data_IF_832173761904
#
_entry.id   IF_832173761904
#
_cell.length_a   1.000
_cell.length_b   1.000
_cell.length_c   1.000
_cell.angle_alpha   90.00
_cell.angle_beta   90.00
_cell.angle_gamma   90.00
#
_symmetry.space_group_name_H-M   'P 1'
#
loop_
_entity.id
_entity.type
_entity.pdbx_description
1 polymer ?
#
# COMPACT_ATOMS: atom_id res chain seq x y z
N UNK A 1 2.61 -15.49 -76.41
CA UNK A 1 2.68 -15.61 -74.89
C UNK A 1 3.52 -14.21 -74.70
N UNK A 2 4.34 -14.47 -74.93
CA UNK A 2 6.23 -13.56 -74.40
C UNK A 2 5.60 -11.93 -74.11
N UNK A 3 4.28 -11.19 -75.09
CA UNK A 3 4.05 -9.99 -75.05
C UNK A 3 3.47 -9.80 -73.93
N UNK A 4 2.38 -10.43 -73.63
CA UNK A 4 1.53 -10.16 -72.37
C UNK A 4 2.04 -10.29 -71.07
N UNK A 5 3.22 -11.18 -71.09
CA UNK A 5 3.94 -11.26 -69.70
C UNK A 5 4.56 -9.71 -69.25
N UNK A 6 5.38 -9.24 -70.67
CA UNK A 6 6.34 -8.18 -70.54
C UNK A 6 4.97 -6.52 -70.10
N UNK A 7 3.73 -6.96 -70.11
CA UNK A 7 2.98 -5.94 -69.31
C UNK A 7 2.33 -5.88 -68.28
N UNK A 8 2.43 -7.25 -68.20
CA UNK A 8 1.29 -7.54 -66.77
C UNK A 8 2.00 -7.53 -65.50
N UNK A 9 3.06 -8.41 -65.65
CA UNK A 9 4.44 -7.85 -64.74
C UNK A 9 4.42 -6.87 -63.77
N UNK A 10 4.75 -5.83 -64.41
CA UNK A 10 5.25 -4.37 -63.82
C UNK A 10 3.78 -3.79 -63.49
N UNK A 11 2.65 -3.98 -64.17
CA UNK A 11 1.54 -3.20 -63.78
C UNK A 11 1.63 -3.89 -62.32
N UNK A 12 1.54 -6.06 -61.80
CA UNK A 12 1.47 -5.93 -60.83
C UNK A 12 1.99 -5.49 -59.60
N UNK A 13 3.26 -5.43 -60.22
CA UNK A 13 4.41 -5.24 -58.93
C UNK A 13 4.08 -3.06 -58.73
N UNK A 14 3.90 -2.93 -59.84
CA UNK A 14 3.13 -1.09 -59.40
C UNK A 14 1.43 -1.35 -58.26
N UNK A 15 0.93 -2.34 -58.70
CA UNK A 15 0.03 -2.54 -57.57
C UNK A 15 0.42 -2.86 -56.22
N UNK A 16 1.33 -3.49 -56.16
CA UNK A 16 1.84 -4.07 -54.83
C UNK A 16 2.58 -3.25 -53.91
N UNK A 17 3.29 -2.68 -55.05
CA UNK A 17 4.13 -1.22 -54.41
C UNK A 17 3.15 -0.02 -54.08
N UNK A 18 2.31 0.35 -54.18
CA UNK A 18 1.22 1.20 -54.29
C UNK A 18 0.00 0.74 -52.55
N UNK A 19 -0.26 -0.80 -52.61
CA UNK A 19 -0.39 -1.34 -51.04
C UNK A 19 0.73 -1.35 -50.32
N UNK A 20 1.53 -1.24 -50.64
CA UNK A 20 2.61 -1.48 -49.56
C UNK A 20 2.70 0.24 -48.88
N UNK A 21 2.74 0.99 -50.02
CA UNK A 21 2.89 2.25 -49.59
C UNK A 21 2.08 2.86 -49.11
N UNK A 22 0.70 2.66 -49.11
CA UNK A 22 -0.26 3.13 -48.47
C UNK A 22 -0.36 2.21 -46.96
N UNK A 23 0.25 0.75 -47.04
CA UNK A 23 0.09 0.41 -45.20
C UNK A 23 0.92 1.21 -44.79
N UNK A 24 2.35 1.78 -45.44
CA UNK A 24 3.05 2.56 -44.63
C UNK A 24 2.58 3.85 -43.92
N UNK A 25 1.68 4.62 -45.06
CA UNK A 25 1.16 5.88 -44.68
C UNK A 25 0.15 5.54 -43.90
N UNK A 26 -0.81 4.29 -43.72
CA UNK A 26 -1.74 4.52 -42.76
C UNK A 26 -1.08 3.80 -41.12
N UNK A 27 0.03 3.19 -41.37
CA UNK A 27 1.02 2.34 -39.72
C UNK A 27 1.72 4.00 -39.30
N UNK A 28 1.94 5.02 -39.95
CA UNK A 28 2.59 6.30 -39.81
C UNK A 28 2.10 7.06 -39.33
N UNK A 29 0.61 6.99 -39.82
CA UNK A 29 -0.40 8.41 -39.42
C UNK A 29 -0.91 7.46 -38.28
N UNK A 30 -0.72 6.09 -37.98
CA UNK A 30 -1.54 5.73 -36.53
C UNK A 30 -0.50 5.83 -35.32
N UNK A 31 1.07 5.33 -35.79
CA UNK A 31 2.18 6.18 -35.21
C UNK A 31 2.13 7.57 -34.19
N UNK A 32 2.01 8.48 -35.38
CA UNK A 32 1.86 9.76 -35.23
C UNK A 32 0.73 9.86 -34.42
N UNK A 33 -0.49 9.75 -34.76
CA UNK A 33 -1.73 9.88 -33.54
C UNK A 33 -1.52 9.48 -32.05
N UNK A 34 -0.75 7.86 -32.14
CA UNK A 34 -0.17 7.49 -30.46
C UNK A 34 1.26 8.47 -30.25
N UNK A 35 1.67 9.06 -30.76
CA UNK A 35 2.62 9.73 -30.50
C UNK A 35 2.10 11.29 -29.83
N UNK A 36 0.90 12.00 -30.40
CA UNK A 36 0.49 12.85 -30.08
C UNK A 36 -0.41 12.81 -28.75
N UNK A 37 -0.78 11.41 -28.38
CA UNK A 37 -1.53 11.27 -27.28
C UNK A 37 -0.81 11.19 -26.43
N UNK A 38 0.45 10.45 -26.85
CA UNK A 38 1.47 10.01 -25.33
C UNK A 38 2.23 11.55 -25.11
N UNK A 39 2.27 12.53 -25.94
CA UNK A 39 2.78 13.75 -25.71
C UNK A 39 1.42 14.49 -24.28
N UNK A 40 0.38 14.40 -25.01
CA UNK A 40 -0.86 14.66 -24.50
C UNK A 40 -0.65 14.64 -22.63
N UNK A 41 -0.53 13.39 -22.85
CA UNK A 41 -1.02 12.61 -21.49
C UNK A 41 0.38 12.60 -20.86
N UNK A 42 1.74 12.65 -21.30
CA UNK A 42 3.33 13.71 -20.53
C UNK A 42 2.54 14.70 -19.81
N UNK A 43 2.34 15.42 -20.94
CA UNK A 43 2.05 16.99 -20.24
C UNK A 43 0.99 17.28 -19.05
N UNK A 44 -0.43 16.23 -19.23
CA UNK A 44 -1.35 16.42 -18.73
C UNK A 44 -0.41 15.70 -16.73
N UNK A 45 0.35 15.03 -17.16
CA UNK A 45 1.07 13.97 -15.86
C UNK A 45 2.10 15.04 -15.20
N UNK A 46 2.76 15.97 -16.41
CA UNK A 46 3.54 17.06 -15.42
C UNK A 46 2.75 18.56 -15.24
N UNK A 47 1.82 18.44 -15.60
CA UNK A 47 0.74 19.65 -14.82
C UNK A 47 0.27 19.02 -13.76
N UNK A 48 -0.48 18.12 -13.46
CA UNK A 48 -0.79 17.27 -12.04
C UNK A 48 0.68 17.13 -11.24
N UNK A 49 1.88 16.90 -11.96
CA UNK A 49 3.16 16.95 -10.66
C UNK A 49 3.58 18.34 -10.02
N UNK A 50 3.36 19.14 -11.17
CA UNK A 50 3.65 20.72 -10.69
C UNK A 50 2.62 21.30 -9.15
N UNK A 51 1.67 20.20 -9.09
CA UNK A 51 0.50 20.63 -8.25
C UNK A 51 1.46 20.29 -6.98
N UNK A 52 1.70 21.13 -5.78
CA UNK A 52 1.69 21.18 -4.31
C UNK A 52 0.72 20.52 -3.92
N UNK A 53 -0.28 20.98 -3.51
CA UNK A 53 -0.94 20.18 -2.73
C UNK A 53 -1.77 19.23 -3.24
N UNK A 54 -2.28 18.28 -2.28
CA UNK A 54 -2.42 16.64 -2.95
C UNK A 54 -3.83 16.58 -3.58
N UNK A 55 -4.47 17.21 -2.61
CA UNK A 55 -6.07 16.86 -3.04
C UNK A 55 -6.08 17.33 -4.55
N UNK A 56 -5.67 18.77 -5.07
CA UNK A 56 -6.02 19.19 -6.02
C UNK A 56 -5.40 18.28 -7.29
N UNK A 57 -3.85 17.73 -7.04
CA UNK A 57 -3.24 16.97 -7.50
C UNK A 57 -3.84 16.07 -8.11
N UNK A 58 -4.57 14.80 -6.98
CA UNK A 58 -5.21 13.91 -7.12
C UNK A 58 -6.47 14.26 -8.12
N UNK A 59 -7.13 15.43 -7.94
CA UNK A 59 -8.08 15.82 -8.83
C UNK A 59 -7.56 15.91 -10.43
N UNK A 60 -6.96 16.44 -10.38
CA UNK A 60 -5.99 16.39 -11.75
C UNK A 60 -5.37 15.48 -12.48
N UNK A 61 -4.89 14.19 -11.77
CA UNK A 61 -4.60 12.66 -12.29
C UNK A 61 -6.10 11.85 -12.28
N UNK A 62 -7.05 12.38 -11.46
CA UNK A 62 -8.23 11.49 -11.81
C UNK A 62 -9.10 11.94 -13.21
N UNK A 63 -9.31 12.85 -13.69
CA UNK A 63 -9.37 13.85 -14.87
C UNK A 63 -8.31 13.06 -16.68
N UNK A 64 -7.51 12.46 -16.63
CA UNK A 64 -6.37 11.72 -17.02
C UNK A 64 -7.06 10.84 -17.80
N UNK A 65 -7.58 10.67 -19.27
CA UNK A 65 -8.21 9.46 -19.76
C UNK A 65 -7.59 8.95 -21.06
N UNK A 66 -7.53 7.99 -21.26
CA UNK A 66 -7.43 6.66 -20.28
C UNK A 66 -6.85 6.61 -19.07
N UNK A 67 -7.35 5.98 -18.10
CA UNK A 67 -6.94 5.72 -16.36
C UNK A 67 -5.45 5.01 -16.86
N UNK A 68 -4.01 5.35 -16.17
CA UNK A 68 -3.00 4.60 -16.83
C UNK A 68 -2.52 4.11 -15.72
N UNK A 69 -1.90 2.81 -15.32
CA UNK A 69 -1.66 2.41 -13.98
C UNK A 69 -0.51 3.12 -13.53
N UNK A 70 0.83 3.53 -13.73
CA UNK A 70 1.36 5.29 -13.46
C UNK A 70 0.90 5.83 -12.70
N UNK A 71 -0.66 6.34 -13.30
CA UNK A 71 -1.54 7.84 -12.84
C UNK A 71 -1.67 6.61 -11.24
N UNK A 72 -2.86 6.29 -11.52
CA UNK A 72 -2.78 5.46 -10.23
C UNK A 72 -1.92 5.11 -9.11
N UNK A 73 -0.95 4.69 -9.56
CA UNK A 73 0.37 4.89 -8.49
C UNK A 73 0.45 6.13 -8.00
N UNK A 74 0.50 6.88 -8.68
CA UNK A 74 0.68 8.58 -8.57
C UNK A 74 -0.38 8.83 -7.33
N UNK A 75 -1.61 8.68 -7.90
CA UNK A 75 -2.61 8.73 -7.30
C UNK A 75 -2.55 8.60 -5.65
N UNK A 76 -2.38 6.96 -5.41
CA UNK A 76 -1.97 6.08 -4.51
C UNK A 76 -0.72 6.76 -3.16
N UNK A 77 0.26 7.23 -4.43
CA UNK A 77 1.18 8.30 -3.59
C UNK A 77 0.77 9.50 -2.88
N UNK A 78 0.28 10.03 -3.72
CA UNK A 78 -0.15 11.22 -3.39
C UNK A 78 -1.46 11.11 -1.48
N UNK A 79 -2.31 9.78 -1.94
CA UNK A 79 -3.11 9.87 -0.27
C UNK A 79 -2.15 9.70 0.49
N UNK A 80 -1.19 8.79 0.48
CA UNK A 80 -0.19 8.25 1.30
C UNK A 80 0.50 9.84 2.35
N UNK A 81 0.98 11.00 1.42
CA UNK A 81 1.05 11.96 2.42
C UNK A 81 -0.12 12.13 2.75
N UNK A 82 -1.32 12.24 2.78
CA UNK A 82 -2.82 12.65 3.01
C UNK A 82 -2.75 11.63 4.41
N UNK A 83 -2.77 10.64 4.63
CA UNK A 83 -2.61 9.77 5.16
C UNK A 83 -1.68 10.09 6.62
N UNK A 84 -0.50 10.48 6.00
CA UNK A 84 0.81 10.99 7.09
C UNK A 84 0.38 11.83 7.80
N UNK A 85 -0.61 12.99 7.28
CA UNK A 85 -0.88 14.25 7.81
C UNK A 85 -1.43 14.01 8.69
N UNK A 86 -2.81 13.30 8.12
CA UNK A 86 -4.37 12.39 9.43
C UNK A 86 -3.51 11.95 10.50
N UNK A 87 -2.20 11.10 10.56
CA UNK A 87 -1.68 9.92 11.53
C UNK A 87 -0.72 11.38 12.43
N UNK A 88 -0.64 12.60 11.49
CA UNK A 88 0.20 13.48 12.41
C UNK A 88 -0.54 13.99 13.34
N UNK A 89 -2.14 14.78 12.88
CA UNK A 89 -2.97 15.01 13.31
C UNK A 89 -3.68 14.50 14.84
N UNK A 90 -3.27 13.00 14.34
CA UNK A 90 -4.15 12.37 15.22
C UNK A 90 -3.11 12.60 16.48
N UNK A 91 -2.18 12.37 16.40
CA UNK A 91 -0.92 12.48 17.43
C UNK A 91 -0.91 13.46 18.18
N UNK A 92 -0.86 14.57 17.44
CA UNK A 92 -1.58 16.32 17.85
C UNK A 92 -2.45 15.95 18.94
N UNK A 93 -3.81 15.58 18.47
CA UNK A 93 -4.96 15.47 18.97
C UNK A 93 -5.05 14.90 20.24
N UNK A 94 -4.30 13.55 20.25
CA UNK A 94 -3.90 12.30 21.59
C UNK A 94 -3.01 13.32 22.62
N UNK A 95 -2.56 14.20 22.70
CA UNK A 95 -1.90 15.09 23.40
C UNK A 95 -1.89 16.40 24.27
N UNK A 96 -3.54 16.68 23.26
CA UNK A 96 -4.33 18.19 23.60
C UNK A 96 -5.73 17.69 24.05
N UNK A 97 -5.50 17.99 25.41
CA UNK A 97 -7.10 17.81 25.76
C UNK A 97 -8.75 18.23 25.12
N UNK A 98 -8.27 19.76 24.29
CA UNK A 98 -8.89 20.11 23.47
C UNK A 98 -9.37 19.76 22.45
N UNK A 99 -8.43 18.81 21.80
CA UNK A 99 -8.97 18.02 20.30
C UNK A 99 -9.12 16.82 20.77
N UNK A 100 -9.09 16.22 22.18
CA UNK A 100 -8.99 14.61 22.36
C UNK A 100 -10.28 13.92 21.72
N UNK A 101 -11.65 15.32 21.47
CA UNK A 101 -12.76 14.52 20.85
C UNK A 101 -12.78 14.35 19.33
N UNK A 102 -11.62 15.13 18.84
CA UNK A 102 -11.60 14.83 17.22
C UNK A 102 -10.86 13.84 16.79
N UNK A 103 -10.33 12.82 17.86
CA UNK A 103 -9.73 11.61 17.66
C UNK A 103 -9.72 10.62 16.75
N UNK A 104 -11.56 10.49 17.29
CA UNK A 104 -12.47 9.12 16.60
C UNK A 104 -12.04 9.93 15.58
N UNK A 105 -12.79 11.08 15.11
CA UNK A 105 -12.94 11.22 13.81
C UNK A 105 -12.04 11.40 12.75
N UNK A 106 -10.91 11.66 13.16
CA UNK A 106 -9.66 11.29 12.47
C UNK A 106 -9.25 10.49 12.26
N UNK A 107 -8.96 9.18 13.25
CA UNK A 107 -9.05 7.54 12.71
C UNK A 107 -9.90 6.99 11.92
N UNK A 108 -11.48 7.41 11.79
CA UNK A 108 -12.46 7.16 10.76
C UNK A 108 -12.36 7.85 10.00
N UNK A 109 -11.42 9.51 9.29
CA UNK A 109 -11.07 9.87 8.28
C UNK A 109 -9.83 8.99 7.48
N UNK A 110 -8.53 8.22 8.31
CA UNK A 110 -7.95 7.94 8.09
C UNK A 110 -8.19 6.23 7.65
N UNK A 111 -9.39 5.85 8.33
CA UNK A 111 -9.75 4.46 7.58
C UNK A 111 -10.08 4.52 6.19
N UNK A 112 -11.07 5.80 5.88
CA UNK A 112 -11.71 5.63 4.80
C UNK A 112 -10.62 5.87 3.77
N UNK A 113 -9.72 6.51 3.87
CA UNK A 113 -8.85 6.81 3.02
C UNK A 113 -7.44 5.85 2.92
N UNK A 114 -7.26 4.90 3.71
CA UNK A 114 -6.44 3.65 3.91
C UNK A 114 -7.31 2.80 3.09
N UNK A 115 -8.73 2.23 3.23
CA UNK A 115 -9.84 1.72 1.67
C UNK A 115 -9.33 1.91 0.81
N UNK A 116 -9.79 3.84 0.69
CA UNK A 116 -9.56 3.84 -1.05
C UNK A 116 -8.20 3.51 -1.38
N UNK A 117 -6.96 3.46 -0.94
CA UNK A 117 -5.61 3.36 -1.21
C UNK A 117 -5.36 1.62 -1.40
N UNK A 118 -6.03 0.83 -0.59
CA UNK A 118 -6.04 -0.76 -0.47
C UNK A 118 -6.92 -1.09 -2.59
N UNK A 119 -8.03 -0.28 -1.83
CA UNK A 119 -9.16 -0.43 -3.32
C UNK A 119 -8.24 -0.27 -4.58
N UNK A 120 -7.70 1.11 -4.88
CA UNK A 120 -6.89 1.14 -5.59
C UNK A 120 -5.42 0.64 -6.01
N UNK A 121 -4.88 -0.02 -5.32
CA UNK A 121 -3.63 -0.79 -4.88
C UNK A 121 -3.88 -2.62 -5.19
N UNK A 122 -5.46 -2.39 -4.68
CA UNK A 122 -5.52 -4.34 -5.64
C UNK A 122 -6.14 -4.19 -6.70
N UNK A 123 -6.81 -3.02 -7.45
CA UNK A 123 -7.53 -3.24 -8.69
C UNK A 123 -6.25 -3.19 -10.04
N UNK A 124 -5.28 -2.25 -9.59
CA UNK A 124 -4.03 -2.10 -10.50
C UNK A 124 -2.60 -3.45 -10.45
N UNK A 125 -3.40 -4.16 -9.57
CA UNK A 125 -2.62 -5.08 -9.09
C UNK A 125 -3.13 -6.35 -9.81
N UNK A 126 -4.43 -6.24 -9.78
CA UNK A 126 -5.15 -7.47 -10.57
C UNK A 126 -5.00 -7.71 -11.92
N UNK A 127 -4.40 -6.39 -12.90
CA UNK A 127 -4.32 -6.05 -13.85
C UNK A 127 -2.99 -7.29 -14.56
N UNK A 128 -2.83 -7.99 -13.59
CA UNK A 128 -1.57 -9.00 -13.74
C UNK A 128 -0.62 -9.23 -14.83
N UNK A 129 -0.52 -9.87 -15.75
CA UNK A 129 0.59 -9.93 -16.39
C UNK A 129 0.79 -8.82 -17.75
N UNK A 130 -0.34 -7.67 -17.65
CA UNK A 130 -0.43 -6.55 -18.34
C UNK A 130 0.72 -4.86 -17.94
N UNK A 131 0.45 -5.38 -16.14
CA UNK A 131 1.04 -4.71 -15.50
C UNK A 131 2.90 -4.67 -15.82
N UNK A 132 3.35 -3.50 -15.94
CA UNK A 132 4.60 -3.24 -15.61
C UNK A 132 5.14 -3.81 -14.81
N UNK A 133 6.35 -4.21 -14.83
CA UNK A 133 6.79 -5.46 -13.44
C UNK A 133 7.11 -3.90 -12.39
N UNK A 134 7.79 -2.66 -12.93
CA UNK A 134 8.31 -1.93 -12.37
C UNK A 134 7.15 -0.78 -11.60
N UNK A 135 6.12 -1.23 -11.77
CA UNK A 135 4.69 -0.53 -11.83
C UNK A 135 4.23 -1.60 -9.98
N UNK A 136 4.15 -2.48 -10.58
CA UNK A 136 3.60 -3.87 -9.83
C UNK A 136 4.34 -4.11 -8.67
N UNK A 137 5.79 -3.57 -8.68
CA UNK A 137 6.79 -4.20 -7.09
C UNK A 137 6.05 -2.91 -6.23
N UNK A 138 6.06 -1.62 -7.20
CA UNK A 138 5.70 -0.19 -6.44
C UNK A 138 4.29 -0.01 -5.04
N UNK A 139 3.49 -0.85 -6.46
CA UNK A 139 2.25 -1.13 -5.86
C UNK A 139 2.20 -2.02 -4.87
N UNK A 140 2.64 -3.22 -4.92
CA UNK A 140 2.64 -4.33 -4.02
C UNK A 140 2.98 -3.69 -2.54
N UNK A 141 4.63 -2.72 -3.00
CA UNK A 141 5.31 -2.15 -1.69
C UNK A 141 4.42 -1.05 -0.91
N UNK A 142 3.45 -0.49 -1.25
CA UNK A 142 2.56 0.99 -0.95
C UNK A 142 1.78 0.32 -0.49
N UNK A 143 1.04 -0.92 -0.81
CA UNK A 143 -0.29 -1.87 -0.73
C UNK A 143 0.46 -2.58 1.10
N UNK A 144 1.23 -3.06 1.11
CA UNK A 144 2.16 -3.20 2.26
C UNK A 144 2.21 -2.27 3.44
N UNK A 145 2.41 -1.00 3.10
CA UNK A 145 2.30 -0.06 3.48
C UNK A 145 1.56 0.67 4.09
N UNK A 146 0.54 0.40 3.85
CA UNK A 146 -1.02 0.89 3.77
C UNK A 146 -1.59 -0.46 4.46
N UNK A 147 -1.50 -1.30 4.68
CA UNK A 147 -1.70 -2.74 5.34
C UNK A 147 -1.24 -2.55 6.71
N UNK A 148 0.05 -2.21 6.97
CA UNK A 148 0.81 -1.78 8.19
C UNK A 148 0.23 -0.48 8.92
N UNK A 149 -0.10 0.51 8.23
CA UNK A 149 -0.69 1.36 8.79
C UNK A 149 -1.89 1.49 9.00
N UNK A 150 -2.93 0.64 8.30
CA UNK A 150 -4.20 -0.23 9.30
C UNK A 150 -4.11 -0.57 10.22
N UNK A 151 -3.04 -1.56 10.44
CA UNK A 151 -2.81 -2.41 11.30
C UNK A 151 -2.57 -1.55 12.76
N UNK A 152 -1.61 -0.50 12.28
CA UNK A 152 -1.87 0.26 13.51
C UNK A 152 -2.96 1.12 14.18
N UNK A 153 -3.62 1.30 12.85
CA UNK A 153 -5.22 2.13 13.48
C UNK A 153 -6.28 0.93 14.46
N UNK A 154 -6.07 0.07 13.48
CA UNK A 154 -6.93 -1.16 14.37
C UNK A 154 -6.43 -1.45 15.50
N UNK A 155 -5.46 -1.38 15.98
CA UNK A 155 -4.53 -1.34 16.80
C UNK A 155 -5.21 -0.74 18.18
N UNK A 156 -5.41 0.82 17.98
CA UNK A 156 -5.69 1.70 18.39
C UNK A 156 -7.13 2.08 18.45
N UNK A 157 -7.80 1.23 17.75
CA UNK A 157 -9.12 1.98 17.68
C UNK A 157 -10.14 0.59 18.33
N UNK A 158 -9.61 -0.47 17.96
CA UNK A 158 -10.58 -1.91 17.77
C UNK A 158 -9.96 -2.65 19.45
N UNK A 159 -8.60 -2.55 19.34
CA UNK A 159 -7.84 -3.25 20.15
C UNK A 159 -8.12 -4.65 20.38
N UNK A 160 -7.88 -4.98 18.89
CA UNK A 160 -8.07 -6.78 18.47
C UNK A 160 -6.73 -7.43 18.17
N UNK A 161 -6.21 -7.98 18.49
CA UNK A 161 -4.81 -8.24 18.47
C UNK A 161 -5.32 -9.43 17.01
N UNK A 162 -6.21 -10.21 17.10
CA UNK A 162 -6.02 -11.45 16.32
C UNK A 162 -6.40 -10.97 14.67
N UNK A 163 -7.15 -9.37 14.72
CA UNK A 163 -7.00 -8.47 13.54
C UNK A 163 -5.96 -7.67 13.01
N UNK A 164 -5.19 -7.38 14.24
CA UNK A 164 -4.23 -6.74 14.00
C UNK A 164 -3.32 -7.72 13.31
N UNK A 165 -3.31 -9.11 13.78
CA UNK A 165 -2.23 -9.94 13.77
C UNK A 165 -2.30 -10.51 11.58
N UNK A 166 -3.66 -10.06 11.60
CA UNK A 166 -4.30 -10.98 10.13
C UNK A 166 -3.84 -10.25 9.30
N UNK A 167 -3.98 -8.39 10.08
CA UNK A 167 -3.59 -7.37 8.62
C UNK A 167 -2.16 -7.50 8.59
N UNK A 168 -1.10 -7.37 9.43
CA UNK A 168 0.37 -7.87 9.30
C UNK A 168 0.72 -8.99 8.51
N UNK A 169 0.25 -10.04 8.47
CA UNK A 169 0.34 -11.14 7.74
C UNK A 169 -0.04 -10.36 6.38
N UNK A 170 -1.15 -9.73 6.16
CA UNK A 170 -0.89 -9.68 4.41
C UNK A 170 0.07 -8.68 4.28
N UNK A 171 0.44 -7.57 5.50
CA UNK A 171 1.31 -6.79 4.90
C UNK A 171 2.91 -7.44 4.31
N UNK A 172 2.82 -8.19 5.01
CA UNK A 172 4.14 -9.09 4.81
C UNK A 172 4.24 -9.88 3.71
N UNK A 173 2.86 -10.01 3.39
CA UNK A 173 3.02 -10.78 1.90
C UNK A 173 3.36 -10.15 0.99
N UNK A 174 2.56 -8.74 1.22
CA UNK A 174 2.87 -7.72 0.18
C UNK A 174 3.96 -6.97 -0.19
N UNK A 175 5.11 -7.18 0.89
CA UNK A 175 6.12 -6.82 1.22
C UNK A 175 6.98 -7.70 0.12
N UNK A 176 6.72 -9.04 0.49
CA UNK A 176 7.32 -10.57 -0.21
C UNK A 176 7.38 -10.29 -1.82
N UNK A 177 5.66 -9.71 -2.14
CA UNK A 177 5.48 -10.08 -3.39
C UNK A 177 6.46 -8.90 -4.18
N UNK A 178 6.36 -7.91 -3.45
CA UNK A 178 7.20 -6.40 -3.94
C UNK A 178 9.03 -7.14 -4.25
N UNK A 179 9.28 -7.49 -3.16
CA UNK A 179 11.27 -8.23 -3.17
C UNK A 179 11.20 -9.37 -4.54
N UNK A 180 10.29 -10.02 -4.55
CA UNK A 180 10.37 -10.86 -5.80
C UNK A 180 10.12 -10.20 -7.12
N UNK A 181 9.07 -9.57 -7.24
CA UNK A 181 8.72 -8.61 -8.57
C UNK A 181 10.17 -7.49 -8.81
N UNK A 182 10.50 -7.07 -7.73
CA UNK A 182 11.52 -5.84 -8.23
C UNK A 182 12.78 -6.89 -8.34
N UNK A 183 12.77 -7.83 -7.73
CA UNK A 183 14.33 -9.00 -8.16
C UNK A 183 14.37 -9.45 -9.83
N UNK A 184 13.30 -9.58 -10.50
CA UNK A 184 13.21 -10.06 -11.75
C UNK A 184 13.50 -8.94 -12.63
N UNK A 185 13.52 -7.19 -11.77
CA UNK A 185 13.83 -6.86 -12.57
C UNK A 185 15.39 -5.87 -12.57
N UNK A 186 15.93 -5.83 -13.92
CA UNK A 186 17.25 -5.28 -13.99
C UNK A 186 17.51 -3.80 -13.32
N UNK A 187 16.81 -3.59 -12.12
CA UNK A 187 16.62 -2.30 -11.84
C UNK A 187 17.84 -2.07 -10.57
N UNK A 188 18.12 -0.32 -10.63
CA UNK A 188 19.15 -0.09 -9.49
C UNK A 188 19.19 -0.45 -8.25
N UNK A 189 19.94 -0.74 -7.54
CA UNK A 189 20.01 -1.12 -6.08
C UNK A 189 19.65 -1.05 -5.17
N UNK A 190 19.37 0.66 -5.29
CA UNK A 190 18.21 1.35 -4.58
C UNK A 190 16.67 0.70 -4.36
N UNK A 191 15.99 0.82 -5.84
CA UNK A 191 14.95 0.03 -6.05
C UNK A 191 14.49 -1.21 -5.59
N UNK A 192 15.63 -2.18 -5.33
CA UNK A 192 15.51 -3.68 -4.87
C UNK A 192 15.87 -3.46 -3.26
N UNK A 193 16.23 -2.02 -2.67
CA UNK A 193 16.30 -2.37 -1.45
C UNK A 193 14.86 -1.60 -0.60
N UNK A 194 14.26 -1.16 -1.23
CA UNK A 194 13.41 -0.16 -0.87
C UNK A 194 12.37 -1.02 0.17
N UNK A 195 11.44 -2.09 -0.78
CA UNK A 195 10.90 -3.04 -0.20
C UNK A 195 10.98 -3.92 0.83
N UNK A 196 12.69 -4.38 1.11
CA UNK A 196 13.77 -5.15 1.95
C UNK A 196 13.53 -4.51 3.17
N UNK A 197 13.95 -3.10 3.32
CA UNK A 197 14.06 -1.95 4.13
C UNK A 197 12.36 -1.90 5.35
N UNK A 198 11.75 -1.67 4.09
CA UNK A 198 10.08 -1.58 4.68
C UNK A 198 10.25 -3.34 5.48
N UNK A 199 10.41 -3.99 4.85
CA UNK A 199 10.30 -5.44 5.36
C UNK A 199 10.95 -5.63 6.90
N UNK A 200 12.41 -5.45 6.93
CA UNK A 200 13.38 -5.12 7.92
C UNK A 200 12.78 -4.32 9.02
N UNK A 201 12.00 -2.97 8.78
CA UNK A 201 11.45 -2.47 9.66
C UNK A 201 10.05 -2.77 10.75
N UNK A 202 9.17 -3.73 9.82
CA UNK A 202 8.41 -4.23 10.68
C UNK A 202 8.68 -5.65 11.59
N UNK A 203 9.54 -6.47 10.84
CA UNK A 203 10.85 -7.64 11.69
C UNK A 203 11.63 -6.57 12.73
N UNK A 204 12.62 -5.89 12.45
CA UNK A 204 13.45 -5.19 13.65
C UNK A 204 12.95 -4.79 14.47
N UNK A 205 12.11 -3.97 14.53
CA UNK A 205 11.43 -3.25 15.88
C UNK A 205 10.42 -4.53 16.54
N UNK A 206 10.64 -5.78 16.08
CA UNK A 206 9.84 -6.79 17.11
C UNK A 206 8.29 -6.43 17.10
N UNK A 207 7.82 -5.60 15.97
CA UNK A 207 6.34 -5.14 15.98
C UNK A 207 5.48 -6.30 15.76
N UNK A 208 6.02 -7.24 15.30
CA UNK A 208 4.62 -8.57 14.73
C UNK A 208 4.76 -9.23 16.36
N UNK A 209 6.00 -9.43 17.05
CA UNK A 209 5.64 -10.10 18.64
C UNK A 209 5.27 -9.30 19.40
N UNK A 210 5.29 -8.15 19.75
CA UNK A 210 4.73 -7.28 20.45
C UNK A 210 3.16 -6.80 19.86
N UNK A 211 2.69 -7.31 19.23
CA UNK A 211 1.48 -7.42 18.89
C UNK A 211 1.18 -9.34 19.34
N UNK A 212 1.60 -9.82 19.19
CA UNK A 212 1.85 -11.68 19.64
C UNK A 212 1.94 -11.47 20.84
N UNK A 213 2.34 -11.11 21.53
CA UNK A 213 2.78 -10.73 23.40
C UNK A 213 1.75 -9.97 23.68
N UNK A 214 1.00 -8.91 23.53
CA UNK A 214 -0.43 -8.00 23.65
C UNK A 214 -1.52 -8.56 23.19
N UNK A 215 -1.67 -10.17 23.14
CA UNK A 215 -2.52 -11.08 23.69
C UNK A 215 -3.13 -10.73 25.21
N UNK A 216 -3.87 -10.41 25.39
CA UNK A 216 -3.88 -10.49 27.06
C UNK A 216 -4.40 -12.34 26.70
N UNK A 217 -3.47 -13.09 27.11
CA UNK A 217 -4.27 -14.54 27.77
C UNK A 217 -5.25 -14.46 28.49
N UNK A 218 -6.20 -14.74 27.55
CA UNK A 218 -7.43 -14.78 28.73
C UNK A 218 -7.63 -15.60 30.08
N UNK A 219 -7.42 -16.58 28.97
CA UNK A 219 -6.64 -18.20 30.19
C UNK A 219 -5.62 -17.69 31.33
N UNK A 220 -4.46 -16.99 31.12
CA UNK A 220 -3.49 -16.84 32.35
C UNK A 220 -4.17 -15.61 32.57
N UNK A 221 -5.05 -14.81 32.44
CA UNK A 221 -5.73 -13.62 33.29
C UNK A 221 -6.53 -14.35 34.05
N UNK A 222 -7.58 -15.00 33.96
CA UNK A 222 -8.14 -16.23 34.65
C UNK A 222 -7.31 -16.78 35.16
N UNK A 223 -6.71 -17.50 34.79
CA UNK A 223 -5.11 -18.28 36.41
C UNK A 223 -5.02 -17.48 37.07
N UNK A 224 -4.76 -16.04 36.55
CA UNK A 224 -3.97 -15.23 37.82
C UNK A 224 -5.28 -14.95 38.75
N UNK A 225 -6.87 -14.40 38.13
CA UNK A 225 -7.45 -14.29 39.01
C UNK A 225 -8.19 -15.54 39.58
N UNK A 226 -8.37 -16.82 39.29
CA UNK A 226 -8.55 -17.84 40.29
C UNK A 226 -7.58 -18.28 41.11
N UNK A 227 -6.23 -18.11 40.74
CA UNK A 227 -5.09 -17.87 41.59
C UNK A 227 -5.61 -16.88 42.99
N UNK A 228 -5.78 -16.05 42.35
CA UNK A 228 -6.14 -15.10 43.36
C UNK A 228 -7.10 -15.15 43.98
N UNK A 229 -8.46 -15.33 43.92
CA UNK A 229 -9.48 -16.04 44.73
C UNK A 229 -9.20 -17.54 45.31
N UNK A 230 -8.19 -17.91 44.90
CA UNK A 230 -7.41 -19.50 45.58
C UNK A 230 -6.83 -18.49 46.73
N UNK A 231 -6.88 -17.52 46.96
CA UNK A 231 -5.50 -17.05 47.97
C UNK A 231 -6.92 -15.86 48.78
N UNK A 232 -7.56 -15.56 48.66
CA UNK A 232 -8.39 -14.68 49.63
C UNK A 232 -9.03 -16.44 50.42
N UNK A 233 -8.51 -16.30 51.82
CA UNK A 233 -9.43 -16.90 52.94
C UNK A 233 -10.53 -16.34 53.33
N UNK A 234 -11.61 -16.97 52.73
CA UNK A 234 -12.79 -16.33 53.43
C UNK A 234 -12.70 -16.70 55.12
N UNK A 235 -13.15 -16.18 56.07
CA UNK A 235 -13.55 -15.93 57.20
C UNK A 235 -11.54 -15.92 58.31
N UNK A 236 -11.93 -15.38 58.83
CA UNK A 236 -11.23 -14.83 60.18
C UNK A 236 -10.38 -13.53 60.45
N UNK A 237 -10.99 -12.48 61.03
CA UNK A 237 -10.89 -11.40 60.85
C UNK A 237 -9.79 -11.08 62.65
N UNK A 238 -8.50 -10.35 61.70
CA UNK A 238 -7.57 -9.90 62.90
C UNK A 238 -7.34 -8.17 62.92
N UNK A 239 -7.68 -7.94 63.93
CA UNK A 239 -7.03 -6.50 63.69
C UNK A 239 -5.89 -5.72 63.17
N UNK A 240 -5.26 -4.28 63.03
CA UNK A 240 -4.00 -4.33 62.91
C UNK A 240 -2.97 -3.78 63.96
N UNK A 241 -2.05 -4.53 63.69
CA UNK A 241 -1.25 -4.54 64.93
C UNK A 241 -0.14 -5.83 65.35
N UNK A 242 0.69 -6.62 64.39
CA UNK A 242 1.99 -6.82 64.82
C UNK A 242 3.25 -6.97 63.70
N UNK A 243 4.18 -6.47 63.53
CA UNK A 243 4.99 -6.81 62.76
C UNK A 243 5.39 -8.41 62.50
N UNK A 244 5.76 -9.10 61.29
CA UNK A 244 6.44 -9.98 61.00
C UNK A 244 7.92 -10.13 60.66
N UNK A 245 8.35 -10.86 61.61
CA UNK A 245 10.02 -10.11 61.33
C UNK A 245 10.45 -11.69 60.23
N UNK A 246 11.12 -10.92 59.42
CA UNK A 246 12.42 -11.36 58.69
C UNK A 246 13.17 -12.98 58.77
N UNK A 247 12.81 -14.03 58.62
CA UNK A 247 13.25 -15.04 58.63
C UNK A 247 14.06 -15.58 56.84
N UNK A 248 15.18 -15.24 56.27
CA UNK A 248 15.99 -15.33 55.50
C UNK A 248 16.35 -17.04 56.32
N UNK A 249 16.44 -17.88 55.44
CA UNK A 249 17.08 -19.12 54.93
C UNK A 249 18.10 -19.50 53.79
N UNK A 250 19.45 -19.56 53.55
CA UNK A 250 20.32 -19.99 52.65
C UNK A 250 19.56 -21.05 51.32
#
# INVERSE_FOLDING_TARGET
MKKLFRYYVPFLLALVFLGLAVERVLAWRNVRALEAENRRLKEQILEADRVVDDEQAIGLYRKIAPPVAEVELRIVQRQWNQALEILRQIRRAKYNPLLEQDVQGLYGRLGGLLDEMKERCGALLAEGKTLRADVGWRASNLLGAVQLMNAFAVAETERNPKKVAAILREAIGHFKTAIETVDTLAAAGWSRNVPRWNLELLYGEQMVERFRLAEPDVQRQLDIRDNLDAILPEQGGYAPGEAMDLKIRK
#
